data_IF_661675224411
#
_entry.id   IF_661675224411
#
_cell.length_a   1.000
_cell.length_b   1.000
_cell.length_c   1.000
_cell.angle_alpha   90.00
_cell.angle_beta   90.00
_cell.angle_gamma   90.00
#
_symmetry.space_group_name_H-M   'P 1'
#
loop_
_entity.id
_entity.type
_entity.pdbx_description
1 polymer ?
#
# COMPACT_ATOMS: atom_id res chain seq x y z
N UNK A 1 -16.81 -68.91 -9.29
CA UNK A 1 -16.82 -67.37 -9.28
C UNK A 1 -17.17 -66.85 -8.33
N UNK A 2 -16.19 -66.37 -7.20
CA UNK A 2 -16.28 -66.24 -6.10
C UNK A 2 -15.22 -65.18 -5.99
N UNK A 3 -15.81 -63.78 -5.78
CA UNK A 3 -15.09 -62.22 -6.29
C UNK A 3 -14.72 -61.57 -4.81
N UNK A 4 -13.37 -61.45 -4.66
CA UNK A 4 -12.92 -60.58 -3.36
C UNK A 4 -14.11 -59.26 -3.29
N UNK A 5 -14.71 -59.11 -2.42
CA UNK A 5 -15.13 -57.93 -1.78
C UNK A 5 -14.11 -57.16 -1.23
N UNK A 6 -13.70 -56.06 -1.73
CA UNK A 6 -12.75 -54.87 -1.32
C UNK A 6 -13.71 -54.40 -0.22
N UNK A 7 -13.39 -53.81 0.89
CA UNK A 7 -13.31 -52.80 1.91
C UNK A 7 -13.63 -51.38 1.40
N UNK A 8 -14.77 -50.71 1.45
CA UNK A 8 -15.21 -49.07 1.14
C UNK A 8 -14.13 -48.56 1.75
N UNK A 9 -13.48 -47.95 1.19
CA UNK A 9 -12.86 -46.50 1.78
C UNK A 9 -13.60 -45.59 3.01
N UNK A 10 -12.56 -45.45 4.11
CA UNK A 10 -12.67 -44.47 4.33
C UNK A 10 -12.79 -43.20 4.29
N UNK A 11 -13.89 -42.75 4.73
CA UNK A 11 -13.83 -41.23 5.79
C UNK A 11 -14.09 -40.27 4.44
N UNK A 12 -14.83 -39.76 4.54
CA UNK A 12 -15.46 -38.38 3.69
C UNK A 12 -15.71 -37.10 5.36
N UNK A 13 -14.45 -36.52 5.54
CA UNK A 13 -14.31 -35.64 6.50
C UNK A 13 -14.96 -34.58 6.22
N UNK A 14 -16.07 -33.87 6.91
CA UNK A 14 -16.40 -32.20 5.96
C UNK A 14 -14.97 -31.79 7.09
N UNK A 15 -14.18 -30.79 5.44
CA UNK A 15 -13.40 -29.63 6.07
C UNK A 15 -14.29 -28.72 6.45
N UNK A 16 -14.11 -28.71 8.09
CA UNK A 16 -13.72 -27.55 8.85
C UNK A 16 -13.35 -26.50 8.39
N UNK A 17 -14.24 -25.65 8.16
CA UNK A 17 -13.57 -24.26 8.02
C UNK A 17 -13.77 -23.13 9.16
N UNK A 18 -13.07 -23.48 9.99
CA UNK A 18 -12.87 -22.17 10.87
C UNK A 18 -12.12 -21.48 10.12
N UNK A 19 -12.27 -20.59 9.37
CA UNK A 19 -11.87 -19.03 9.12
C UNK A 19 -11.93 -18.44 10.62
N UNK A 20 -10.51 -18.50 11.43
CA UNK A 20 -10.83 -17.39 12.96
C UNK A 20 -10.35 -16.64 12.22
N UNK A 21 -11.38 -15.93 11.92
CA UNK A 21 -11.47 -14.19 11.90
C UNK A 21 -10.49 -13.57 12.77
N UNK A 22 -9.71 -13.11 12.85
CA UNK A 22 -8.64 -12.69 13.82
C UNK A 22 -9.57 -11.21 14.28
N UNK A 23 -10.05 -11.64 15.37
CA UNK A 23 -10.55 -10.62 16.09
C UNK A 23 -9.55 -9.44 16.63
N UNK A 24 -8.97 -8.43 16.12
CA UNK A 24 -8.37 -7.63 16.23
C UNK A 24 -8.94 -6.86 17.88
N UNK A 25 -8.32 -6.94 18.43
CA UNK A 25 -8.63 -6.72 19.83
C UNK A 25 -8.34 -4.88 19.62
N UNK A 26 -9.09 -4.14 19.78
CA UNK A 26 -9.11 -2.68 20.02
C UNK A 26 -8.62 -2.60 21.06
N UNK A 27 -6.85 -2.43 21.56
CA UNK A 27 -6.71 -1.62 22.65
C UNK A 27 -7.35 -0.31 22.64
N UNK A 28 -8.63 -0.36 22.73
CA UNK A 28 -9.11 1.27 23.05
C UNK A 28 -8.24 1.88 24.46
N UNK A 29 -7.47 2.05 24.43
CA UNK A 29 -6.41 2.78 25.15
C UNK A 29 -7.34 3.31 25.98
N UNK A 30 -7.63 3.12 27.51
CA UNK A 30 -8.06 3.56 28.66
C UNK A 30 -8.18 4.80 28.48
N UNK A 31 -8.74 5.74 28.74
CA UNK A 31 -9.06 7.15 28.91
C UNK A 31 -8.68 7.47 30.06
N UNK A 32 -7.55 7.68 30.55
CA UNK A 32 -7.32 8.41 31.86
C UNK A 32 -8.06 9.84 32.18
N UNK A 33 -9.13 10.35 32.70
CA UNK A 33 -9.64 11.37 33.48
C UNK A 33 -8.75 12.39 33.27
N UNK A 34 -8.88 13.84 32.88
CA UNK A 34 -7.80 14.73 33.34
C UNK A 34 -7.03 14.79 31.84
N UNK A 35 -6.60 13.59 31.32
CA UNK A 35 -5.53 13.67 30.18
C UNK A 35 -5.99 13.65 29.22
N UNK A 36 -5.26 14.45 28.11
CA UNK A 36 -5.68 14.07 26.03
C UNK A 36 -4.69 13.01 25.82
N UNK A 37 -5.15 12.25 24.65
CA UNK A 37 -3.63 11.21 24.06
C UNK A 37 -2.66 12.13 23.30
N UNK A 38 -2.82 13.81 23.16
CA UNK A 38 -2.19 14.80 22.48
C UNK A 38 -1.29 15.08 23.32
N UNK A 39 0.09 14.82 23.34
CA UNK A 39 0.99 15.61 23.88
C UNK A 39 0.99 17.83 24.56
N UNK A 40 0.68 17.52 25.27
CA UNK A 40 -0.11 19.11 26.13
C UNK A 40 1.11 19.74 25.72
N UNK A 41 2.36 19.30 25.69
CA UNK A 41 3.25 20.42 25.08
C UNK A 41 3.48 20.93 23.69
N UNK A 42 3.04 19.95 23.08
CA UNK A 42 2.86 20.01 21.46
C UNK A 42 1.46 20.74 21.15
N UNK A 43 0.52 20.67 21.58
CA UNK A 43 -0.44 21.78 22.06
C UNK A 43 0.00 22.86 22.31
N UNK A 44 0.11 22.81 23.79
CA UNK A 44 0.66 24.88 23.92
C UNK A 44 1.65 25.47 23.09
N UNK A 45 2.47 24.43 22.05
CA UNK A 45 3.36 25.08 21.52
C UNK A 45 2.64 25.39 19.94
N UNK A 46 1.60 25.13 19.65
CA UNK A 46 0.95 25.09 18.38
C UNK A 46 0.03 26.59 18.77
N UNK A 47 -0.55 26.73 20.14
CA UNK A 47 -1.15 27.93 20.46
C UNK A 47 -0.11 28.92 20.59
N UNK A 48 0.93 28.99 21.59
CA UNK A 48 1.36 30.20 21.36
C UNK A 48 2.63 30.83 20.23
N UNK A 49 2.09 30.07 19.05
CA UNK A 49 2.33 29.95 17.77
C UNK A 49 1.28 31.72 17.39
N UNK A 50 0.57 32.14 17.32
CA UNK A 50 -0.25 33.16 17.49
C UNK A 50 0.66 33.70 18.66
N UNK A 51 0.66 35.26 17.92
CA UNK A 51 1.16 36.42 18.58
C UNK A 51 0.56 37.21 19.03
N UNK A 52 -1.12 37.02 19.26
CA UNK A 52 -2.11 38.09 20.03
C UNK A 52 -2.61 36.69 20.86
N UNK A 53 -1.80 35.85 21.57
CA UNK A 53 -2.61 35.13 22.97
C UNK A 53 -1.33 34.90 23.79
N UNK A 54 -1.33 36.48 24.06
CA UNK A 54 0.29 36.52 25.08
C UNK A 54 0.07 35.24 26.21
N UNK A 55 -0.81 35.06 26.80
CA UNK A 55 -1.26 34.00 27.99
C UNK A 55 -2.44 33.10 28.09
N UNK A 56 -2.25 31.80 28.61
CA UNK A 56 -3.19 30.67 27.92
C UNK A 56 -3.49 29.82 29.03
N UNK A 57 -4.55 29.15 29.81
CA UNK A 57 -4.79 28.72 31.25
C UNK A 57 -4.59 27.29 30.65
N UNK A 58 -4.15 26.23 31.22
CA UNK A 58 -3.91 25.28 31.25
C UNK A 58 -5.14 24.02 31.30
N UNK A 59 -6.49 24.37 31.51
CA UNK A 59 -7.70 24.22 31.21
C UNK A 59 -7.79 24.17 30.03
N UNK A 60 -7.91 25.83 29.60
CA UNK A 60 -7.92 25.49 27.99
C UNK A 60 -7.29 25.24 27.35
N UNK A 61 -6.19 24.75 27.46
CA UNK A 61 -4.64 24.13 26.65
C UNK A 61 -5.45 22.59 26.74
N UNK A 62 -6.25 22.11 27.55
CA UNK A 62 -6.39 20.66 27.83
C UNK A 62 -7.94 20.46 27.10
N UNK A 63 -8.96 21.61 27.01
CA UNK A 63 -10.16 21.53 26.37
C UNK A 63 -9.33 21.62 24.57
N UNK A 64 -8.88 22.26 24.43
CA UNK A 64 -8.51 22.43 22.78
C UNK A 64 -8.02 21.05 22.46
N UNK A 65 -7.05 20.17 23.20
CA UNK A 65 -6.45 19.18 23.21
C UNK A 65 -7.84 17.82 22.70
N UNK A 66 -9.07 18.05 23.78
CA UNK A 66 -9.76 17.57 23.63
C UNK A 66 -10.84 17.73 22.46
N UNK A 67 -10.68 18.93 22.32
CA UNK A 67 -11.79 19.50 20.86
C UNK A 67 -10.98 18.86 19.69
N UNK A 68 -9.43 19.01 19.30
CA UNK A 68 -8.96 18.50 18.59
C UNK A 68 -9.02 17.08 18.26
N UNK A 69 -8.90 16.09 19.37
CA UNK A 69 -9.65 14.89 19.62
C UNK A 69 -10.68 14.37 18.79
N UNK A 70 -11.31 15.32 19.00
CA UNK A 70 -13.17 14.67 18.86
C UNK A 70 -12.74 15.92 17.22
N UNK A 71 -12.08 16.83 16.67
CA UNK A 71 -11.93 17.03 14.88
C UNK A 71 -11.78 15.95 13.98
N UNK A 72 -10.24 15.58 14.81
CA UNK A 72 -9.84 14.65 14.03
C UNK A 72 -10.70 13.33 13.73
N UNK A 73 -11.43 13.03 14.90
CA UNK A 73 -12.41 11.68 14.78
C UNK A 73 -13.55 12.42 13.63
N UNK A 74 -14.43 13.29 13.44
CA UNK A 74 -14.83 13.42 12.91
C UNK A 74 -14.49 13.94 11.30
N UNK A 75 -13.64 14.56 11.28
CA UNK A 75 -13.11 15.19 9.78
C UNK A 75 -12.55 13.37 9.49
N UNK A 76 -11.92 12.23 10.22
CA UNK A 76 -11.73 11.20 9.86
C UNK A 76 -12.86 10.22 9.36
N UNK A 77 -14.11 10.00 9.90
CA UNK A 77 -15.53 10.15 9.60
C UNK A 77 -16.03 10.14 8.57
N UNK A 78 -16.07 11.55 8.24
CA UNK A 78 -17.08 12.31 7.39
C UNK A 78 -15.61 12.15 5.68
N UNK A 79 -14.70 11.97 6.35
CA UNK A 79 -13.19 11.41 4.80
C UNK A 79 -13.70 10.09 4.48
N UNK A 80 -13.99 9.12 5.64
CA UNK A 80 -14.30 7.67 5.11
C UNK A 80 -15.76 7.53 4.62
N UNK A 81 -16.43 7.95 5.01
CA UNK A 81 -17.82 8.41 4.54
C UNK A 81 -18.19 9.15 2.54
N UNK A 82 -16.72 9.43 2.75
CA UNK A 82 -16.72 10.35 0.93
C UNK A 82 -16.13 9.11 0.35
N UNK A 83 -15.04 8.35 1.10
CA UNK A 83 -14.53 7.05 0.30
C UNK A 83 -15.49 6.24 0.57
N UNK A 84 -16.29 6.05 1.06
CA UNK A 84 -17.62 4.89 0.88
C UNK A 84 -18.56 5.32 -0.36
N UNK A 85 -18.71 6.26 -0.59
CA UNK A 85 -19.78 6.79 -1.71
C UNK A 85 -18.98 6.60 -3.09
N UNK A 86 -18.08 6.07 -2.82
CA UNK A 86 -16.91 5.67 -4.36
C UNK A 86 -16.66 4.37 -4.07
N UNK A 87 -17.51 4.02 -3.14
CA UNK A 87 -17.00 2.12 -3.21
C UNK A 87 -15.58 1.80 -2.56
N UNK A 88 -14.83 2.74 -1.60
CA UNK A 88 -13.53 2.64 -1.31
C UNK A 88 -13.49 2.49 -0.03
N UNK A 89 -12.76 1.66 0.55
CA UNK A 89 -12.30 1.27 1.82
C UNK A 89 -11.09 2.22 2.08
N UNK A 90 -10.27 2.70 1.32
CA UNK A 90 -8.84 3.64 1.64
C UNK A 90 -9.15 5.43 1.64
N UNK A 91 -9.14 5.76 2.75
CA UNK A 91 -9.32 7.39 2.46
C UNK A 91 -8.18 8.02 1.50
N UNK A 92 -8.55 8.63 0.90
CA UNK A 92 -7.40 9.24 -0.05
C UNK A 92 -7.75 11.06 -0.10
N UNK A 93 -6.33 11.67 -0.16
CA UNK A 93 -6.38 13.35 -0.17
C UNK A 93 -7.83 13.75 -1.01
N UNK A 94 -8.36 13.10 -1.99
CA UNK A 94 -9.20 13.88 -2.65
C UNK A 94 -10.74 14.28 -1.94
N UNK A 95 -10.79 12.58 -0.99
CA UNK A 95 -11.88 12.67 -0.05
C UNK A 95 -12.04 13.48 1.11
N UNK A 96 -10.48 13.93 1.89
CA UNK A 96 -10.59 14.91 2.93
C UNK A 96 -11.17 16.58 2.05
N UNK A 97 -10.52 16.75 0.49
CA UNK A 97 -10.79 17.67 0.04
C UNK A 97 -12.41 18.17 0.03
N UNK A 98 -13.15 17.06 -0.55
CA UNK A 98 -14.36 17.02 -1.39
C UNK A 98 -15.09 17.74 0.23
N UNK A 99 -14.84 16.77 1.55
CA UNK A 99 -15.40 17.10 2.64
C UNK A 99 -15.63 18.49 3.37
N UNK A 100 -13.97 19.11 3.12
CA UNK A 100 -13.60 20.47 3.07
C UNK A 100 -15.06 21.40 1.84
N UNK A 101 -14.61 21.23 1.35
CA UNK A 101 -15.96 21.82 0.19
C UNK A 101 -17.89 21.78 0.38
N UNK A 102 -17.89 20.78 0.85
CA UNK A 102 -19.17 20.42 1.25
C UNK A 102 -19.81 20.75 2.53
N UNK A 103 -19.23 21.06 3.49
CA UNK A 103 -19.27 21.40 4.79
C UNK A 103 -18.88 22.43 5.44
N UNK A 104 -19.54 23.62 5.88
CA UNK A 104 -19.22 24.99 5.89
C UNK A 104 -18.49 24.24 7.88
N UNK A 105 -18.44 23.70 8.47
CA UNK A 105 -17.52 23.83 9.84
C UNK A 105 -16.02 22.90 9.42
N UNK A 106 -15.94 23.24 8.06
CA UNK A 106 -14.48 22.91 8.23
C UNK A 106 -13.96 23.57 6.81
N UNK A 107 -14.65 24.86 6.80
CA UNK A 107 -14.41 25.57 5.64
C UNK A 107 -12.93 26.61 6.13
N UNK A 108 -12.54 26.58 7.28
CA UNK A 108 -11.25 27.14 7.73
C UNK A 108 -10.08 26.10 7.23
N UNK A 109 -10.19 25.31 6.92
CA UNK A 109 -9.10 24.37 5.84
C UNK A 109 -9.27 24.65 4.58
N UNK A 110 -10.16 25.41 4.00
CA UNK A 110 -10.21 25.27 1.93
C UNK A 110 -8.52 26.00 1.69
N UNK A 111 -8.31 26.97 2.42
CA UNK A 111 -7.08 27.46 1.84
C UNK A 111 -6.05 26.49 2.32
N UNK A 112 -5.72 25.88 3.39
CA UNK A 112 -4.56 24.51 3.55
C UNK A 112 -4.53 23.64 3.05
N UNK A 113 -5.98 23.00 2.22
CA UNK A 113 -6.22 21.67 1.68
C UNK A 113 -5.69 22.26 0.39
N UNK A 114 -5.90 23.26 -0.25
CA UNK A 114 -6.06 23.79 -1.57
C UNK A 114 -4.57 23.51 -2.35
N UNK A 115 -3.54 23.92 -1.23
CA UNK A 115 -2.11 23.79 -1.63
C UNK A 115 -1.56 22.47 -1.89
N UNK A 116 -2.41 21.55 -1.10
CA UNK A 116 -1.97 19.85 -0.65
C UNK A 116 -1.92 19.59 -2.37
N UNK A 117 -2.00 20.20 -3.38
CA UNK A 117 -1.78 19.52 -4.89
C UNK A 117 -0.48 20.14 -5.73
N UNK A 118 0.63 19.61 -5.05
CA UNK A 118 2.06 20.20 -6.07
C UNK A 118 2.38 18.28 -6.47
N UNK A 119 2.16 17.50 -5.83
CA UNK A 119 3.18 16.15 -6.71
C UNK A 119 1.98 15.21 -6.91
N UNK A 120 1.97 15.12 -8.63
CA UNK A 120 1.25 14.25 -9.24
C UNK A 120 1.97 12.94 -9.45
N UNK A 121 1.98 11.83 -9.09
CA UNK A 121 2.23 10.86 -8.64
C UNK A 121 2.64 10.37 -10.35
N UNK A 122 4.01 9.96 -10.26
CA UNK A 122 4.17 9.33 -11.65
C UNK A 122 3.89 8.10 -12.17
N UNK A 123 3.08 9.06 -12.80
CA UNK A 123 2.01 7.85 -14.06
C UNK A 123 2.82 6.40 -14.74
N UNK A 124 3.22 5.70 -13.90
CA UNK A 124 3.35 4.44 -14.25
C UNK A 124 2.62 4.03 -15.77
N UNK A 125 3.05 4.09 -16.73
CA UNK A 125 2.47 3.64 -17.80
C UNK A 125 2.54 2.46 -18.01
N UNK A 126 1.11 2.27 -18.39
CA UNK A 126 0.60 0.54 -18.53
C UNK A 126 1.94 0.08 -19.76
N UNK A 127 2.72 -0.74 -19.60
CA UNK A 127 3.57 -1.50 -20.53
C UNK A 127 2.53 -1.82 -21.54
N UNK A 128 2.74 -2.03 -22.95
CA UNK A 128 1.96 -2.38 -23.84
C UNK A 128 1.37 -3.58 -23.90
N UNK A 129 0.08 -3.63 -23.65
CA UNK A 129 -0.70 -5.12 -24.83
C UNK A 129 -1.06 -4.36 -26.33
N UNK A 130 -0.95 -5.11 -27.19
CA UNK A 130 -1.76 -5.37 -28.24
C UNK A 130 -0.53 -4.56 -29.35
N UNK A 131 0.34 -4.97 -30.13
CA UNK A 131 0.27 -5.25 -31.52
C UNK A 131 0.11 -7.15 -32.61
N UNK A 132 -1.29 -6.38 -32.97
CA UNK A 132 -1.75 -8.37 -33.51
C UNK A 132 -0.51 -7.89 -35.07
N UNK A 133 -0.32 -9.10 -35.90
CA UNK A 133 0.16 -8.99 -36.95
C UNK A 133 1.90 -9.39 -36.88
N UNK A 134 2.29 -10.31 -36.29
CA UNK A 134 4.14 -10.68 -36.92
C UNK A 134 3.91 -11.82 -35.76
N UNK A 135 3.77 -12.79 -36.93
CA UNK A 135 4.15 -14.59 -37.07
C UNK A 135 5.67 -14.43 -36.95
N UNK A 136 6.09 -13.96 -35.66
CA UNK A 136 8.01 -14.52 -35.32
C UNK A 136 7.92 -14.84 -33.97
N UNK A 137 8.56 -16.31 -33.87
CA UNK A 137 8.70 -16.71 -32.23
C UNK A 137 9.53 -15.76 -31.50
N UNK A 138 8.66 -15.53 -30.17
CA UNK A 138 9.23 -14.80 -28.92
C UNK A 138 10.50 -15.50 -28.50
N UNK A 139 10.81 -14.31 -27.64
CA UNK A 139 12.04 -14.91 -26.94
C UNK A 139 12.27 -15.60 -25.82
N UNK A 140 11.28 -16.17 -25.96
CA UNK A 140 10.54 -17.05 -24.64
C UNK A 140 10.67 -18.96 -25.52
N UNK A 141 10.04 -18.75 -26.93
CA UNK A 141 10.31 -19.46 -28.11
C UNK A 141 11.41 -19.65 -28.56
N UNK A 142 12.38 -19.22 -28.76
CA UNK A 142 13.96 -19.36 -28.60
C UNK A 142 14.27 -20.07 -27.63
N UNK A 143 14.29 -19.65 -26.18
CA UNK A 143 14.70 -20.50 -25.18
C UNK A 143 14.32 -21.54 -25.00
N UNK A 144 13.15 -22.02 -25.31
CA UNK A 144 12.51 -23.51 -25.42
C UNK A 144 13.05 -24.57 -26.10
N UNK A 145 12.84 -24.01 -27.51
CA UNK A 145 13.87 -24.23 -28.90
C UNK A 145 15.43 -24.83 -28.16
N UNK A 146 15.75 -23.61 -27.55
CA UNK A 146 17.36 -24.01 -27.57
C UNK A 146 18.23 -24.75 -26.40
N UNK A 147 17.02 -25.66 -26.16
CA UNK A 147 17.21 -26.80 -24.54
C UNK A 147 17.55 -28.32 -25.53
N UNK A 148 17.38 -28.43 -26.57
CA UNK A 148 17.61 -29.47 -27.50
C UNK A 148 18.29 -29.04 -29.04
N UNK A 149 19.82 -29.50 -29.22
CA UNK A 149 20.63 -29.41 -30.02
C UNK A 149 22.01 -29.46 -29.49
N UNK A 150 22.77 -29.70 -29.94
CA UNK A 150 24.35 -30.50 -29.39
C UNK A 150 25.03 -29.08 -29.32
N UNK A 151 25.96 -28.97 -28.76
CA UNK A 151 27.68 -28.44 -28.56
C UNK A 151 28.12 -28.80 -29.98
N UNK A 152 28.37 -27.98 -30.31
CA UNK A 152 29.15 -27.63 -31.82
C UNK A 152 30.30 -26.80 -31.25
N UNK A 153 31.74 -27.38 -31.12
CA UNK A 153 33.16 -26.61 -31.01
C UNK A 153 33.90 -25.62 -31.83
N UNK A 154 33.49 -24.39 -32.10
CA UNK A 154 33.66 -23.61 -32.20
C UNK A 154 35.39 -22.86 -32.07
N UNK A 155 36.00 -24.19 -32.48
CA UNK A 155 38.00 -24.10 -32.29
C UNK A 155 38.33 -22.89 -33.13
N UNK A 156 39.13 -21.72 -32.38
CA UNK A 156 39.62 -21.28 -33.11
C UNK A 156 40.89 -21.63 -32.75
N UNK A 157 42.04 -22.64 -33.63
CA UNK A 157 43.01 -22.83 -33.89
C UNK A 157 43.88 -22.13 -33.39
N UNK A 158 44.75 -21.57 -32.26
CA UNK A 158 45.58 -21.37 -31.90
C UNK A 158 46.69 -21.99 -31.74
N UNK A 159 47.31 -21.69 -33.10
CA UNK A 159 49.00 -22.38 -33.12
C UNK A 159 50.02 -21.59 -32.48
N UNK A 160 50.51 -22.69 -30.91
CA UNK A 160 51.56 -22.76 -30.24
C UNK A 160 52.68 -22.90 -30.76
N UNK A 161 53.77 -22.06 -30.85
CA UNK A 161 55.20 -22.85 -31.93
C UNK A 161 55.83 -23.40 -30.22
N UNK A 162 56.88 -24.05 -30.47
CA UNK A 162 57.78 -24.96 -29.35
C UNK A 162 58.72 -23.70 -28.72
N UNK A 163 58.48 -22.82 -28.78
CA UNK A 163 59.36 -21.18 -28.08
C UNK A 163 58.17 -21.00 -27.12
N UNK A 164 56.89 -21.33 -26.89
CA UNK A 164 55.84 -20.74 -26.32
C UNK A 164 55.20 -19.29 -26.88
N UNK A 165 54.90 -18.89 -27.94
CA UNK A 165 54.45 -17.97 -28.54
C UNK A 165 53.21 -18.01 -29.18
N UNK A 166 52.28 -18.04 -29.42
CA UNK A 166 50.49 -17.69 -29.67
C UNK A 166 50.25 -16.88 -30.64
N UNK A 167 49.88 -17.49 -31.65
CA UNK A 167 49.22 -16.38 -33.08
C UNK A 167 47.65 -16.88 -33.02
N UNK A 168 46.79 -16.28 -33.60
CA UNK A 168 45.64 -16.35 -33.95
C UNK A 168 45.37 -16.38 -35.65
N UNK A 169 44.78 -17.28 -36.04
CA UNK A 169 44.38 -17.21 -37.70
C UNK A 169 43.70 -16.51 -37.82
#
# INVERSE_FOLDING_TARGET
MEFTTIAPHLLDAPLDQDKKKREKKESAREREAGKSILPFSRVQRIIKADKDLPMMAKDATFLISLATEEFIKRLADAGQKSAEREKRTTVQQKDIANVVRRADEFLFLEEILAYARTDAPPKRKPKAEKDEGGTGPTLLDKFVLGQQTGYVDDSQDIVMHDDGTMVAG
#
